data_IF_799477985148
#
_entry.id   IF_799477985148
#
_cell.length_a   1.000
_cell.length_b   1.000
_cell.length_c   1.000
_cell.angle_alpha   90.00
_cell.angle_beta   90.00
_cell.angle_gamma   90.00
#
_symmetry.space_group_name_H-M   'P 1'
#
loop_
_entity.id
_entity.type
_entity.pdbx_description
1 polymer ?
#
# COMPACT_ATOMS: atom_id res chain seq x y z
N UNK A 1 -16.42 10.20 28.31
CA UNK A 1 -15.28 9.93 29.28
C UNK A 1 -15.45 8.28 29.45
N UNK A 2 -14.23 7.81 28.40
CA UNK A 2 -14.12 6.50 27.77
C UNK A 2 -12.77 6.19 28.55
N UNK A 3 -12.60 5.05 28.50
CA UNK A 3 -10.73 4.41 28.63
C UNK A 3 -10.22 4.71 26.94
N UNK A 4 -9.07 5.52 27.23
CA UNK A 4 -8.82 5.76 26.14
C UNK A 4 -8.97 7.15 25.60
N UNK A 5 -9.81 8.01 26.56
CA UNK A 5 -9.86 9.56 25.76
C UNK A 5 -9.29 10.28 26.69
N UNK A 6 -8.53 11.14 25.82
CA UNK A 6 -7.58 12.52 26.72
C UNK A 6 -8.42 13.08 27.18
N UNK A 7 -8.43 13.38 28.56
CA UNK A 7 -8.53 14.39 29.75
C UNK A 7 -7.91 15.33 30.29
N UNK A 8 -8.27 16.46 30.52
CA UNK A 8 -7.42 17.71 31.37
C UNK A 8 -8.00 17.97 32.59
N UNK A 9 -7.08 17.95 33.84
CA UNK A 9 -7.19 18.52 34.93
C UNK A 9 -8.20 19.48 34.78
N UNK A 10 -9.02 19.76 35.89
CA UNK A 10 -9.53 21.14 36.24
C UNK A 10 -8.56 22.27 37.22
N UNK A 11 -7.70 21.78 37.92
CA UNK A 11 -7.12 22.34 38.87
C UNK A 11 -5.56 22.17 38.81
N UNK A 12 -5.41 21.22 37.82
CA UNK A 12 -3.69 21.26 37.65
C UNK A 12 -3.65 21.12 35.74
N UNK A 13 -2.34 22.34 35.41
CA UNK A 13 -2.61 22.02 33.93
C UNK A 13 -1.79 20.47 33.65
N UNK A 14 -1.72 19.74 33.96
CA UNK A 14 -1.87 18.51 32.91
C UNK A 14 -2.53 17.91 32.44
N UNK A 15 -2.38 16.72 31.34
CA UNK A 15 -3.28 16.14 30.82
C UNK A 15 -2.43 14.48 31.28
N UNK A 16 -3.60 14.08 30.76
CA UNK A 16 -3.15 12.35 30.58
C UNK A 16 -4.60 11.55 29.76
N UNK A 17 -4.47 10.59 29.91
CA UNK A 17 -5.73 9.69 29.28
C UNK A 17 -5.65 8.68 29.95
N UNK A 18 -7.01 8.27 30.20
CA UNK A 18 -8.05 7.35 31.34
C UNK A 18 -7.45 6.35 30.78
N UNK A 19 -6.80 5.29 31.81
CA UNK A 19 -6.41 3.94 31.59
C UNK A 19 -7.20 3.23 32.51
N UNK A 20 -8.19 3.48 33.44
CA UNK A 20 -9.23 2.79 33.89
C UNK A 20 -10.20 3.22 34.78
N UNK A 21 -10.86 2.73 35.16
CA UNK A 21 -12.12 3.51 35.95
C UNK A 21 -11.66 2.69 37.29
N UNK A 22 -12.01 3.49 38.57
CA UNK A 22 -12.00 2.41 40.07
C UNK A 22 -13.57 3.18 40.43
N UNK A 23 -13.48 2.03 41.37
CA UNK A 23 -14.90 2.31 42.61
C UNK A 23 -14.76 3.49 43.34
N UNK A 24 -16.10 4.05 43.45
CA UNK A 24 -15.90 5.32 44.22
C UNK A 24 -15.51 6.98 43.35
N UNK A 25 -16.10 6.30 42.07
CA UNK A 25 -16.22 7.60 41.46
C UNK A 25 -14.87 8.08 41.18
N UNK A 26 -13.75 7.37 40.65
CA UNK A 26 -12.37 7.67 40.79
C UNK A 26 -12.41 6.95 39.66
N UNK A 27 -11.29 7.95 38.58
CA UNK A 27 -10.51 7.37 37.42
C UNK A 27 -8.98 7.41 37.49
N UNK A 28 -8.33 6.19 36.89
CA UNK A 28 -7.07 6.49 37.13
C UNK A 28 -6.79 7.31 35.65
N UNK A 29 -5.62 8.02 35.11
CA UNK A 29 -5.55 8.22 34.11
C UNK A 29 -3.49 8.80 34.30
N UNK A 30 -2.93 8.16 32.58
CA UNK A 30 -1.39 7.96 32.84
C UNK A 30 -1.24 9.71 32.82
N UNK A 31 -0.29 10.51 33.28
CA UNK A 31 -0.05 11.73 32.81
C UNK A 31 1.13 11.42 31.88
N UNK A 32 1.70 12.45 30.94
CA UNK A 32 2.12 12.59 29.43
C UNK A 32 4.07 12.15 30.48
N UNK A 33 3.85 11.96 31.40
CA UNK A 33 5.27 11.92 32.42
C UNK A 33 5.20 10.34 32.70
N UNK A 34 4.45 9.42 32.27
CA UNK A 34 3.84 7.73 32.20
C UNK A 34 3.54 7.18 33.92
N UNK A 35 2.96 8.86 34.65
CA UNK A 35 2.59 8.01 35.86
C UNK A 35 1.46 7.78 36.13
N UNK A 36 1.02 7.41 36.85
CA UNK A 36 -0.85 6.89 37.15
C UNK A 36 -1.07 7.69 38.49
N UNK A 37 -2.50 8.16 38.07
CA UNK A 37 -2.68 8.75 39.00
C UNK A 37 -3.96 9.23 39.46
N UNK A 38 -4.46 8.25 40.56
CA UNK A 38 -6.63 8.10 41.05
C UNK A 38 -6.95 9.21 40.89
N UNK A 39 -7.96 9.90 40.40
CA UNK A 39 -8.33 11.41 40.37
C UNK A 39 -9.77 10.78 40.28
N UNK A 40 -10.32 11.91 41.20
CA UNK A 40 -11.72 12.15 40.92
C UNK A 40 -12.34 12.65 39.51
N UNK A 41 -13.51 11.48 38.91
CA UNK A 41 -14.00 12.19 38.03
C UNK A 41 -14.57 13.51 37.68
N UNK A 42 -15.03 14.37 38.52
CA UNK A 42 -15.18 15.45 38.58
C UNK A 42 -14.28 16.79 38.37
N UNK A 43 -12.57 16.11 38.51
CA UNK A 43 -12.20 17.28 38.21
C UNK A 43 -11.41 16.83 36.96
N UNK A 44 -11.86 16.29 36.53
CA UNK A 44 -11.50 15.76 34.79
C UNK A 44 -12.45 16.50 33.56
N UNK A 45 -11.83 16.62 32.77
CA UNK A 45 -12.45 17.77 31.34
C UNK A 45 -12.17 16.75 30.14
N UNK A 46 -12.91 15.85 29.13
CA UNK A 46 -12.93 15.16 28.19
C UNK A 46 -12.28 16.70 27.11
N UNK A 47 -11.43 16.46 26.53
CA UNK A 47 -10.60 16.95 25.54
C UNK A 47 -10.66 16.01 23.71
N UNK A 48 -11.84 16.82 22.94
CA UNK A 48 -12.09 16.43 22.40
C UNK A 48 -11.80 17.10 21.20
N UNK A 49 -10.58 16.15 20.23
CA UNK A 49 -9.77 16.59 19.26
C UNK A 49 -10.68 18.02 18.11
N UNK A 50 -11.87 18.09 18.06
CA UNK A 50 -12.65 19.33 17.66
C UNK A 50 -12.81 20.38 18.04
N UNK A 51 -12.57 19.98 19.68
CA UNK A 51 -12.33 21.10 21.15
C UNK A 51 -11.00 22.40 20.76
N UNK A 52 -9.98 21.88 20.47
CA UNK A 52 -9.04 21.88 20.26
C UNK A 52 -8.75 23.13 18.72
N UNK A 53 -9.42 22.70 18.09
CA UNK A 53 -9.93 23.69 16.72
C UNK A 53 -10.41 24.51 16.81
N UNK A 54 -10.77 24.46 17.75
CA UNK A 54 -12.41 25.35 17.97
C UNK A 54 -11.73 26.64 18.99
N UNK A 55 -11.06 26.50 19.62
CA UNK A 55 -10.73 27.72 21.07
C UNK A 55 -9.64 27.88 20.57
N UNK A 56 -8.78 27.67 19.67
CA UNK A 56 -7.30 28.18 19.15
C UNK A 56 -7.51 29.09 18.00
N UNK A 57 -8.84 29.36 17.44
CA UNK A 57 -9.05 30.79 16.45
C UNK A 57 -8.84 31.97 17.21
N UNK A 58 -7.77 33.36 17.47
CA UNK A 58 -7.92 34.32 17.41
C UNK A 58 -8.39 34.76 15.51
N UNK A 59 -9.77 35.37 15.75
CA UNK A 59 -10.47 35.85 14.43
C UNK A 59 -9.28 36.88 14.17
N UNK A 60 -8.26 35.91 12.95
CA UNK A 60 -7.50 37.05 12.25
C UNK A 60 -6.63 35.83 10.78
N UNK A 61 -6.88 36.46 9.84
CA UNK A 61 -6.76 35.69 8.51
C UNK A 61 -5.11 35.76 8.72
N UNK A 62 -4.47 34.71 8.85
CA UNK A 62 -3.97 34.15 9.16
C UNK A 62 -3.24 32.80 8.15
N UNK A 63 -2.89 32.60 6.50
CA UNK A 63 -2.77 31.38 5.90
C UNK A 63 -1.52 31.27 6.95
N UNK A 64 -1.42 29.55 7.01
CA UNK A 64 -0.22 28.88 7.16
C UNK A 64 0.62 29.07 6.24
N UNK A 65 1.99 29.73 7.12
CA UNK A 65 3.17 29.89 6.26
C UNK A 65 3.76 28.48 5.52
N UNK A 66 4.04 28.39 4.00
CA UNK A 66 4.30 27.38 3.37
C UNK A 66 5.72 27.68 3.57
N UNK A 67 6.59 26.68 4.19
CA UNK A 67 8.35 26.22 4.46
C UNK A 67 8.41 27.02 3.17
N UNK A 68 8.48 27.72 2.88
CA UNK A 68 10.01 28.10 1.77
C UNK A 68 11.33 27.86 1.82
N UNK A 69 12.02 26.45 1.65
CA UNK A 69 13.29 26.31 1.76
C UNK A 69 13.31 24.60 1.53
N UNK A 70 14.17 23.87 0.93
CA UNK A 70 14.64 22.49 0.76
C UNK A 70 15.87 22.89 2.13
N UNK A 71 14.82 22.73 2.91
CA UNK A 71 15.87 21.97 4.30
C UNK A 71 16.16 20.27 4.08
N UNK A 72 16.74 19.86 3.04
CA UNK A 72 17.37 18.69 3.46
C UNK A 72 17.56 17.89 4.44
N UNK A 73 16.75 17.81 5.06
CA UNK A 73 17.41 16.30 6.32
C UNK A 73 17.33 14.93 5.75
N UNK A 74 18.53 14.82 5.96
CA UNK A 74 19.03 13.53 5.45
C UNK A 74 18.23 12.27 6.07
N UNK A 75 17.16 12.26 6.75
CA UNK A 75 16.37 11.31 7.56
C UNK A 75 14.46 11.33 6.81
N UNK A 76 14.26 12.15 5.68
CA UNK A 76 13.10 11.92 4.97
C UNK A 76 12.37 10.04 5.00
N UNK A 77 11.45 10.07 5.37
CA UNK A 77 10.65 8.89 5.00
C UNK A 77 9.69 8.58 6.53
N UNK A 78 9.15 7.53 5.91
CA UNK A 78 8.25 6.39 7.02
C UNK A 78 9.18 5.52 7.78
N UNK A 79 9.23 5.35 9.09
CA UNK A 79 10.08 5.44 10.45
C UNK A 79 9.53 4.12 11.12
N UNK A 80 9.54 2.63 11.67
CA UNK A 80 9.53 1.99 12.82
C UNK A 80 10.89 2.29 13.63
N UNK A 81 10.26 2.50 14.84
CA UNK A 81 11.65 2.78 15.57
C UNK A 81 11.65 2.11 17.08
N UNK A 82 12.08 1.38 17.55
CA UNK A 82 12.28 0.78 19.12
C UNK A 82 12.77 1.42 19.96
N UNK A 83 11.90 2.14 20.64
CA UNK A 83 12.95 2.87 22.31
C UNK A 83 12.77 2.33 23.20
N UNK A 84 13.58 2.64 24.10
CA UNK A 84 13.80 1.96 25.44
C UNK A 84 12.72 2.48 26.05
N UNK A 85 11.80 1.61 26.81
CA UNK A 85 10.88 2.10 27.97
C UNK A 85 11.61 1.96 29.11
N UNK A 86 12.37 0.81 29.25
CA UNK A 86 13.37 0.31 30.65
C UNK A 86 14.26 -0.41 30.06
N UNK A 87 14.92 -1.29 30.55
CA UNK A 87 16.54 -1.62 30.24
C UNK A 87 16.34 -3.30 29.87
N UNK A 88 14.93 -3.29 29.51
CA UNK A 88 14.76 -4.92 28.99
C UNK A 88 13.33 -4.70 27.73
N UNK A 89 12.84 -3.62 27.99
CA UNK A 89 11.86 -3.45 27.10
C UNK A 89 11.97 -2.52 25.80
N UNK A 90 11.24 -2.25 24.87
CA UNK A 90 11.32 -1.46 24.02
C UNK A 90 9.48 -1.00 23.67
N UNK A 91 9.33 0.15 23.60
CA UNK A 91 7.84 0.66 22.90
C UNK A 91 8.12 0.58 21.20
N UNK A 92 7.67 0.13 20.58
CA UNK A 92 6.99 0.04 18.88
C UNK A 92 6.78 2.02 18.77
N UNK A 93 7.58 2.29 17.88
CA UNK A 93 6.54 4.00 17.25
C UNK A 93 6.91 3.89 15.60
N UNK A 94 5.50 4.23 15.07
CA UNK A 94 5.62 4.51 14.25
C UNK A 94 6.12 5.74 13.90
N UNK A 95 7.08 6.29 12.81
CA UNK A 95 7.16 7.56 12.57
C UNK A 95 7.01 7.96 11.62
N UNK A 96 6.26 9.42 11.06
CA UNK A 96 6.08 9.81 9.82
C UNK A 96 7.11 11.41 9.65
N UNK A 97 8.24 11.11 8.90
CA UNK A 97 8.88 12.36 8.76
C UNK A 97 8.89 13.21 7.57
N UNK A 98 7.79 12.80 6.44
CA UNK A 98 7.23 13.26 5.29
C UNK A 98 6.03 14.37 5.78
N UNK A 99 5.92 14.65 4.69
CA UNK A 99 4.79 15.98 4.89
C UNK A 99 3.26 15.42 3.96
N UNK A 100 3.07 14.18 3.83
CA UNK A 100 2.07 13.30 3.53
C UNK A 100 1.31 12.62 4.54
N UNK A 101 -0.12 12.60 4.68
CA UNK A 101 -0.75 11.99 5.33
C UNK A 101 -0.48 10.28 4.98
N UNK A 102 -0.84 9.30 5.69
CA UNK A 102 -0.41 8.33 5.64
C UNK A 102 -1.66 6.89 6.41
N UNK A 103 -2.59 6.83 5.93
CA UNK A 103 -3.52 5.89 6.68
C UNK A 103 -2.77 4.57 6.15
N UNK A 104 -2.79 4.00 7.24
CA UNK A 104 -2.14 2.74 7.57
C UNK A 104 -2.68 1.56 8.48
N UNK A 105 -1.92 0.32 8.44
CA UNK A 105 -2.28 -0.47 9.27
C UNK A 105 -1.22 -1.48 9.63
N UNK A 106 -0.98 -2.12 10.63
CA UNK A 106 0.37 -2.42 11.21
C UNK A 106 -0.24 -4.27 11.60
N UNK A 107 0.57 -5.03 11.54
CA UNK A 107 0.22 -6.54 11.71
C UNK A 107 1.65 -6.90 12.21
N UNK A 108 1.39 -8.39 13.10
CA UNK A 108 2.16 -9.59 13.24
C UNK A 108 1.81 -10.32 12.09
N UNK A 109 3.19 -11.45 11.47
CA UNK A 109 2.95 -12.30 10.70
C UNK A 109 3.57 -13.33 11.35
N UNK A 110 3.08 -14.05 11.93
CA UNK A 110 3.54 -15.72 12.47
C UNK A 110 3.55 -16.97 11.41
N UNK A 111 4.14 -17.26 10.60
CA UNK A 111 4.12 -18.37 9.88
C UNK A 111 2.49 -18.42 8.73
N UNK A 112 1.73 -18.23 8.76
CA UNK A 112 1.04 -18.13 7.93
C UNK A 112 -0.61 -17.08 8.48
N UNK A 113 -0.84 -17.16 9.80
CA UNK A 113 -1.40 -16.43 10.66
C UNK A 113 -0.96 -14.90 10.60
N UNK A 114 -1.93 -13.71 10.42
CA UNK A 114 -1.77 -12.46 10.15
C UNK A 114 -2.59 -12.03 11.68
N UNK A 115 -1.97 -11.21 12.50
CA UNK A 115 -2.73 -10.35 13.46
C UNK A 115 -2.44 -9.33 13.51
N UNK A 116 -3.69 -8.27 13.71
CA UNK A 116 -3.37 -6.98 13.49
C UNK A 116 -3.05 -6.41 14.66
N UNK A 117 -2.54 -5.05 15.02
CA UNK A 117 -2.00 -4.70 15.80
C UNK A 117 -2.95 -2.90 16.01
N UNK A 118 -2.51 -2.37 14.83
CA UNK A 118 -3.04 -1.39 14.87
C UNK A 118 -3.62 -0.66 13.26
N UNK A 119 -4.55 0.56 13.67
CA UNK A 119 -4.62 1.53 12.18
C UNK A 119 -4.56 2.59 12.73
N UNK A 120 -5.09 3.29 11.69
CA UNK A 120 -5.23 4.78 11.83
C UNK A 120 -4.06 5.49 10.41
N UNK A 121 -3.78 6.85 10.84
CA UNK A 121 -3.49 7.57 9.66
C UNK A 121 -2.12 8.68 10.83
N UNK A 122 -1.21 8.34 9.92
CA UNK A 122 -0.01 9.10 10.54
C UNK A 122 -0.20 10.44 9.88
N UNK A 123 -0.33 11.81 10.48
CA UNK A 123 0.19 12.68 10.14
C UNK A 123 1.04 13.36 9.86
N UNK A 124 1.51 14.02 8.93
CA UNK A 124 2.91 14.73 8.26
C UNK A 124 3.46 15.15 9.63
N UNK A 125 5.05 15.10 9.47
CA UNK A 125 6.02 15.24 10.64
C UNK A 125 5.31 14.76 12.44
N UNK A 126 4.88 13.68 12.38
CA UNK A 126 4.12 12.66 13.85
C UNK A 126 4.60 11.69 13.98
N UNK A 127 3.96 11.02 15.17
CA UNK A 127 4.66 9.59 15.28
C UNK A 127 3.46 9.17 16.07
N UNK A 128 2.96 7.82 15.81
CA UNK A 128 2.09 6.88 16.37
C UNK A 128 2.74 5.68 17.53
N UNK A 129 2.81 5.82 18.98
CA UNK A 129 3.06 4.86 19.73
C UNK A 129 1.67 3.54 19.39
N UNK A 130 3.01 2.05 19.30
CA UNK A 130 2.12 0.56 19.95
C UNK A 130 1.74 0.82 21.30
N UNK A 131 0.85 -0.29 21.28
CA UNK A 131 0.59 -0.45 22.76
C UNK A 131 1.09 -1.77 23.32
N UNK A 132 1.63 -2.30 22.73
CA UNK A 132 2.30 -3.50 23.37
C UNK A 132 3.75 -3.14 23.25
N UNK A 133 4.60 -4.20 24.06
CA UNK A 133 6.23 -3.53 24.22
C UNK A 133 6.81 -5.23 24.12
N UNK A 134 7.81 -4.74 23.60
CA UNK A 134 9.27 -5.81 22.69
C UNK A 134 10.23 -6.32 23.99
N UNK A 135 10.46 -7.20 24.43
CA UNK A 135 11.47 -7.58 25.18
C UNK A 135 12.65 -8.25 24.07
N UNK A 136 14.22 -7.53 24.77
CA UNK A 136 15.53 -7.90 24.21
C UNK A 136 15.17 -9.20 24.45
N UNK A 137 15.11 -10.18 25.36
CA UNK A 137 15.38 -11.54 25.47
C UNK A 137 14.61 -12.49 24.15
N UNK A 138 13.40 -11.97 23.91
CA UNK A 138 12.64 -12.43 23.08
C UNK A 138 13.23 -12.28 21.22
N UNK A 139 13.64 -11.43 21.54
CA UNK A 139 14.05 -10.57 19.84
C UNK A 139 14.36 -11.95 18.97
N UNK A 140 14.40 -12.93 19.18
CA UNK A 140 15.41 -14.18 18.36
C UNK A 140 13.11 -14.54 17.46
N UNK A 141 12.75 -14.29 18.58
CA UNK A 141 10.70 -15.07 18.46
C UNK A 141 10.25 -13.91 18.34
N UNK A 142 10.21 -12.38 17.85
CA UNK A 142 9.77 -11.63 17.41
C UNK A 142 8.84 -11.49 16.17
N UNK A 143 7.79 -11.44 16.11
CA UNK A 143 6.98 -11.68 14.60
C UNK A 143 7.92 -11.11 13.40
N UNK A 144 7.22 -10.91 12.10
CA UNK A 144 7.43 -10.34 11.09
C UNK A 144 6.27 -8.94 11.05
N UNK A 145 6.88 -8.12 11.01
CA UNK A 145 5.89 -6.43 11.35
C UNK A 145 5.52 -6.61 9.99
N UNK A 146 4.23 -6.53 9.29
CA UNK A 146 3.65 -6.10 7.95
C UNK A 146 2.84 -4.74 8.40
N UNK A 147 3.80 -3.82 7.61
CA UNK A 147 3.36 -2.18 6.98
C UNK A 147 2.46 -1.99 5.79
N UNK A 148 1.40 -1.45 6.31
CA UNK A 148 1.03 -1.29 4.82
C UNK A 148 -0.01 0.30 5.02
N UNK A 149 0.48 0.96 3.94
CA UNK A 149 0.38 2.45 3.68
C UNK A 149 -0.37 2.92 2.97
N UNK A 150 -0.78 4.27 2.25
CA UNK A 150 -1.29 4.50 1.78
C UNK A 150 -0.81 6.42 1.65
N UNK A 151 -0.29 6.66 0.02
CA UNK A 151 -0.24 8.06 0.17
C UNK A 151 -0.92 9.02 0.05
N UNK A 152 -1.51 9.83 0.93
CA UNK A 152 -2.41 11.17 0.66
C UNK A 152 -2.19 12.42 0.99
N UNK A 153 -2.25 13.31 0.17
CA UNK A 153 -2.08 14.63 0.27
C UNK A 153 -2.89 15.57 -0.01
N UNK A 154 -3.62 16.79 -0.02
CA UNK A 154 -4.39 17.87 -0.26
C UNK A 154 -3.74 18.26 -1.59
N UNK A 155 -3.34 17.87 -2.92
CA UNK A 155 -2.43 18.56 -3.43
C UNK A 155 -2.21 17.86 -4.93
N UNK A 156 -2.56 18.55 -5.88
CA UNK A 156 -1.76 17.97 -7.19
C UNK A 156 -0.39 17.11 -7.39
N UNK A 157 -0.17 15.82 -7.07
CA UNK A 157 0.72 15.14 -6.64
C UNK A 157 1.23 13.94 -7.75
N UNK A 158 2.19 13.49 -7.90
CA UNK A 158 2.54 12.22 -8.64
C UNK A 158 2.00 11.43 -8.04
N UNK A 159 1.27 10.20 -8.92
CA UNK A 159 0.70 8.92 -8.21
C UNK A 159 1.88 7.94 -7.66
N UNK A 160 1.91 7.46 -5.84
CA UNK A 160 2.99 6.83 -5.53
C UNK A 160 2.17 5.54 -5.14
N UNK A 161 2.78 4.28 -5.37
CA UNK A 161 2.48 2.84 -4.82
C UNK A 161 2.19 2.65 -3.82
N UNK A 162 1.24 2.18 -3.14
CA UNK A 162 0.93 1.85 -1.56
C UNK A 162 2.20 0.76 -1.29
N UNK A 163 2.21 1.83 0.02
CA UNK A 163 3.67 1.13 0.28
C UNK A 163 3.46 -0.09 1.24
N UNK A 164 3.99 -1.57 0.92
CA UNK A 164 3.85 -2.29 1.90
C UNK A 164 5.04 -2.94 2.29
N UNK A 165 5.49 -3.19 3.62
CA UNK A 165 6.77 -3.53 4.22
C UNK A 165 6.91 -4.64 4.84
N UNK A 166 7.23 -5.82 5.21
CA UNK A 166 7.69 -6.60 5.94
C UNK A 166 8.58 -6.89 6.45
N UNK A 167 8.60 -6.01 7.79
CA UNK A 167 10.20 -6.25 8.61
C UNK A 167 10.47 -7.17 10.04
N UNK A 168 11.21 -8.18 9.39
CA UNK A 168 11.88 -9.08 10.81
C UNK A 168 13.40 -8.46 10.92
N UNK A 169 12.82 -8.07 12.32
CA UNK A 169 13.98 -7.65 13.69
C UNK A 169 14.94 -8.63 13.40
N UNK A 170 16.31 -8.07 13.06
CA UNK A 170 17.55 -9.05 13.72
C UNK A 170 18.47 -9.06 14.99
N UNK A 171 18.77 -9.66 15.70
CA UNK A 171 19.93 -9.39 16.93
C UNK A 171 21.10 -8.67 15.68
N UNK A 172 21.82 -8.82 15.27
CA UNK A 172 23.08 -8.50 14.31
C UNK A 172 22.54 -6.63 13.36
N UNK A 173 21.32 -6.60 13.32
CA UNK A 173 21.24 -5.38 12.38
C UNK A 173 20.48 -4.50 13.84
N UNK A 174 20.48 -4.77 15.03
CA UNK A 174 19.93 -3.97 15.56
C UNK A 174 20.48 -3.23 16.54
N UNK A 175 21.87 -4.16 16.85
CA UNK A 175 22.76 -2.71 17.78
C UNK A 175 23.36 -1.58 16.51
N UNK A 176 23.26 -1.74 15.49
CA UNK A 176 23.65 -1.01 15.01
C UNK A 176 22.52 -0.13 14.03
N UNK A 177 21.44 -0.01 14.20
CA UNK A 177 20.43 0.75 13.84
C UNK A 177 20.30 2.06 15.01
N UNK A 178 20.99 2.28 15.62
CA UNK A 178 20.57 3.03 17.08
C UNK A 178 21.01 4.58 16.79
N UNK A 179 19.83 5.09 16.26
CA UNK A 179 20.20 6.75 16.00
C UNK A 179 18.85 7.87 16.87
N UNK A 180 19.28 8.95 16.25
CA UNK A 180 17.93 10.02 16.99
C UNK A 180 16.62 9.30 15.89
N UNK A 181 15.81 9.23 16.50
CA UNK A 181 14.04 9.03 16.11
C UNK A 181 14.01 10.45 16.06
N UNK A 182 13.26 10.37 14.37
CA UNK A 182 12.70 11.67 14.09
C UNK A 182 11.33 12.05 14.83
N UNK A 183 11.28 13.56 14.49
CA UNK A 183 9.99 13.62 15.99
C UNK A 183 9.98 13.60 17.14
N UNK A 184 10.41 12.30 17.10
CA UNK A 184 10.76 12.47 18.91
C UNK A 184 11.81 12.74 19.78
N UNK A 185 12.72 12.41 19.10
CA UNK A 185 13.99 13.07 19.83
C UNK A 185 14.81 12.69 20.68
N UNK A 186 14.19 11.11 20.76
CA UNK A 186 15.14 10.16 21.81
C UNK A 186 16.13 8.99 20.68
N UNK A 187 16.75 8.81 21.31
CA UNK A 187 17.68 7.56 21.24
C UNK A 187 16.70 5.65 21.08
N UNK A 188 17.00 5.27 19.68
CA UNK A 188 16.36 4.39 18.84
C UNK A 188 16.80 3.64 17.97
N UNK A 189 16.30 2.17 17.58
CA UNK A 189 16.52 1.73 17.02
C UNK A 189 15.81 1.49 15.80
N UNK A 190 16.06 2.03 14.64
CA UNK A 190 15.32 3.09 13.45
C UNK A 190 15.43 2.28 12.16
N UNK A 191 14.20 1.90 11.50
CA UNK A 191 13.91 1.20 10.39
C UNK A 191 13.39 1.70 9.38
N UNK A 192 14.11 2.11 8.74
CA UNK A 192 12.95 2.81 7.41
C UNK A 192 12.22 1.91 6.59
N UNK A 193 11.24 2.27 6.50
CA UNK A 193 9.95 1.41 5.85
C UNK A 193 9.71 1.27 4.08
N UNK A 194 10.41 2.59 3.79
CA UNK A 194 10.05 3.08 2.46
C UNK A 194 11.60 3.26 1.63
N UNK A 195 12.60 2.49 2.27
CA UNK A 195 13.90 2.24 1.88
C UNK A 195 14.19 1.69 0.20
N UNK A 196 12.97 1.16 0.06
CA UNK A 196 12.92 0.41 -1.39
C UNK A 196 12.05 0.83 -2.24
N UNK A 197 11.34 1.87 -1.54
CA UNK A 197 10.65 2.91 -2.71
C UNK A 197 11.49 3.35 -3.69
N UNK A 198 12.33 3.31 -4.48
CA UNK A 198 12.56 3.44 -5.40
C UNK A 198 11.93 4.53 -5.68
N UNK A 199 11.88 5.67 -5.72
CA UNK A 199 10.91 6.67 -6.47
C UNK A 199 10.94 5.88 -7.92
N UNK A 200 10.09 5.92 -8.11
CA UNK A 200 9.48 5.39 -9.68
C UNK A 200 9.83 6.91 -10.58
N UNK A 201 10.73 6.97 -11.58
CA UNK A 201 10.64 8.16 -12.22
C UNK A 201 9.12 8.35 -12.56
N UNK A 202 8.80 9.65 -12.62
CA UNK A 202 7.45 9.94 -13.09
C UNK A 202 7.18 9.34 -14.35
N UNK A 203 8.23 9.26 -15.06
CA UNK A 203 8.11 8.34 -16.23
C UNK A 203 6.63 7.08 -16.65
N UNK A 204 6.87 6.38 -15.71
CA UNK A 204 5.67 5.46 -16.03
C UNK A 204 3.86 5.37 -15.85
N UNK A 205 3.67 6.91 -16.10
CA UNK A 205 2.72 7.69 -16.61
C UNK A 205 2.77 8.05 -18.17
N UNK A 206 2.03 6.83 -18.87
CA UNK A 206 1.74 6.77 -20.03
C UNK A 206 1.21 8.48 -20.34
N UNK A 207 2.06 9.06 -21.03
CA UNK A 207 1.71 10.41 -21.79
C UNK A 207 0.01 9.90 -22.57
N UNK A 208 -0.90 11.00 -21.75
CA UNK A 208 -1.48 10.83 -22.66
C UNK A 208 -1.18 11.37 -24.07
N UNK A 209 -2.32 10.88 -25.28
CA UNK A 209 -1.86 10.99 -26.51
C UNK A 209 -2.40 12.37 -26.42
N UNK A 210 -1.38 13.67 -26.50
CA UNK A 210 -2.13 14.82 -27.10
C UNK A 210 -2.16 14.58 -28.85
N UNK A 211 -3.44 14.61 -28.80
CA UNK A 211 -3.92 15.01 -30.39
C UNK A 211 -4.36 16.38 -30.12
N UNK A 212 -4.30 17.45 -31.23
CA UNK A 212 -4.11 18.60 -31.19
C UNK A 212 -5.79 18.61 -31.31
N UNK A 213 -6.52 18.69 -30.70
CA UNK A 213 -8.06 18.87 -30.43
C UNK A 213 -8.62 20.19 -31.08
N UNK A 214 -8.55 20.23 -32.11
CA UNK A 214 -9.32 21.38 -32.60
C UNK A 214 -10.85 21.85 -31.86
N UNK A 215 -10.83 23.20 -31.13
CA UNK A 215 -12.00 23.90 -30.42
C UNK A 215 -13.31 23.66 -31.13
N UNK A 216 -13.37 23.49 -32.15
CA UNK A 216 -14.67 23.60 -33.51
C UNK A 216 -15.33 21.68 -32.86
N UNK A 217 -14.59 20.90 -32.77
CA UNK A 217 -15.16 19.12 -32.79
C UNK A 217 -15.81 19.40 -31.31
N UNK A 218 -15.16 19.55 -30.41
CA UNK A 218 -15.26 19.07 -29.38
C UNK A 218 -17.26 19.92 -28.98
N UNK A 219 -17.74 20.83 -30.05
CA UNK A 219 -18.81 21.80 -29.79
C UNK A 219 -20.18 20.72 -30.13
N UNK A 220 -19.79 20.04 -31.04
CA UNK A 220 -20.84 19.11 -32.10
C UNK A 220 -21.00 17.65 -31.29
N UNK A 221 -19.46 17.52 -30.32
CA UNK A 221 -19.67 16.12 -29.44
C UNK A 221 -20.84 15.90 -28.24
N UNK A 222 -20.61 16.60 -27.49
CA UNK A 222 -21.19 17.77 -26.25
C UNK A 222 -22.93 17.99 -26.72
N UNK A 223 -23.56 17.76 -27.32
CA UNK A 223 -24.79 17.55 -27.79
C UNK A 223 -25.14 16.66 -27.36
N UNK A 224 -24.75 15.34 -27.79
CA UNK A 224 -25.00 13.67 -27.66
C UNK A 224 -24.67 12.69 -26.87
N UNK A 225 -25.83 12.63 -25.66
CA UNK A 225 -25.70 11.56 -24.71
C UNK A 225 -24.87 12.00 -22.92
N UNK A 226 -25.80 11.83 -22.99
CA UNK A 226 -26.28 12.10 -21.13
C UNK A 226 -25.25 10.59 -20.98
N UNK A 227 -25.24 10.33 -19.60
CA UNK A 227 -24.70 9.21 -18.82
C UNK A 227 -23.87 8.61 -19.21
N UNK A 228 -22.58 8.51 -18.07
CA UNK A 228 -22.01 7.12 -17.34
C UNK A 228 -21.71 7.21 -16.35
N UNK A 229 -21.66 6.19 -15.30
CA UNK A 229 -20.74 6.15 -14.59
C UNK A 229 -19.46 5.95 -14.07
N UNK A 230 -18.76 5.76 -13.70
CA UNK A 230 -17.20 5.69 -13.22
C UNK A 230 -17.17 4.17 -13.43
N UNK A 231 -16.56 4.07 -14.73
CA UNK A 231 -15.79 2.24 -15.36
C UNK A 231 -15.40 1.60 -14.46
N UNK A 232 -15.35 0.47 -13.42
CA UNK A 232 -14.20 -0.36 -13.06
C UNK A 232 -13.43 -0.77 -14.08
N UNK A 233 -12.23 -1.13 -14.00
CA UNK A 233 -11.40 -1.99 -15.01
C UNK A 233 -12.14 -2.97 -15.65
N UNK A 234 -12.69 -2.96 -16.77
CA UNK A 234 -13.31 -3.53 -17.56
C UNK A 234 -12.41 -4.76 -17.53
N UNK A 235 -12.35 -6.11 -17.16
CA UNK A 235 -11.97 -7.16 -17.78
C UNK A 235 -12.85 -7.87 -18.61
N UNK A 236 -12.36 -7.42 -19.91
CA UNK A 236 -13.23 -7.96 -21.36
C UNK A 236 -12.89 -9.50 -21.24
N UNK A 237 -14.25 -10.02 -21.38
CA UNK A 237 -13.99 -11.63 -21.53
C UNK A 237 -13.55 -11.84 -22.72
N UNK A 238 -12.44 -12.35 -22.97
CA UNK A 238 -11.72 -13.37 -24.07
C UNK A 238 -12.38 -14.03 -24.46
N UNK A 239 -12.53 -14.06 -26.07
CA UNK A 239 -12.85 -15.00 -26.75
C UNK A 239 -12.46 -16.66 -26.38
N UNK A 240 -13.21 -17.69 -26.18
CA UNK A 240 -12.90 -18.82 -25.56
C UNK A 240 -11.58 -19.70 -27.02
N UNK A 241 -11.76 -18.86 -28.05
CA UNK A 241 -10.36 -19.62 -28.95
C UNK A 241 -10.10 -18.21 -29.24
N UNK A 242 -8.42 -18.21 -28.98
CA UNK A 242 -7.81 -17.13 -29.21
C UNK A 242 -6.13 -17.56 -30.10
N UNK A 243 -6.22 -16.67 -31.03
CA UNK A 243 -5.33 -17.02 -32.08
C UNK A 243 -3.93 -16.26 -31.89
N UNK A 244 -3.08 -16.99 -31.77
CA UNK A 244 -1.90 -16.46 -31.57
C UNK A 244 -0.53 -15.88 -32.61
N UNK A 245 -0.97 -16.16 -33.65
CA UNK A 245 -0.28 -16.18 -35.40
C UNK A 245 0.03 -14.74 -35.23
N UNK A 246 1.34 -14.40 -35.52
CA UNK A 246 1.93 -12.72 -35.73
C UNK A 246 0.62 -12.11 -37.29
N UNK A 247 0.22 -12.93 -37.66
CA UNK A 247 -0.71 -12.49 -39.04
C UNK A 247 -1.84 -11.48 -38.43
N UNK A 248 -2.43 -12.19 -37.28
CA UNK A 248 -3.55 -11.47 -36.40
C UNK A 248 -3.22 -10.95 -35.21
N UNK A 249 -1.98 -11.12 -34.83
CA UNK A 249 -1.64 -10.29 -34.15
C UNK A 249 -1.28 -8.77 -34.25
N UNK A 250 -0.78 -8.98 -35.50
CA UNK A 250 -0.03 -7.64 -36.54
C UNK A 250 -0.86 -7.90 -37.94
N UNK A 251 -1.82 -7.11 -37.78
CA UNK A 251 -2.44 -7.16 -39.01
C UNK A 251 -1.46 -6.20 -40.21
N UNK A 252 -0.85 -5.15 -39.91
CA UNK A 252 -0.10 -4.91 -40.72
C UNK A 252 1.02 -5.12 -41.08
N UNK A 253 1.86 -5.90 -41.07
CA UNK A 253 2.45 -6.88 -40.74
C UNK A 253 4.11 -7.08 -39.64
N UNK A 254 4.91 -7.67 -39.20
CA UNK A 254 6.11 -7.53 -38.36
C UNK A 254 7.04 -6.52 -38.43
N UNK A 255 6.68 -5.61 -39.33
CA UNK A 255 7.14 -4.07 -39.13
C UNK A 255 8.44 -3.76 -38.92
N UNK A 256 9.66 -4.84 -39.73
CA UNK A 256 10.74 -5.07 -39.16
C UNK A 256 11.36 -5.59 -37.83
N UNK A 257 10.28 -6.12 -37.25
CA UNK A 257 11.19 -7.05 -35.82
C UNK A 257 11.76 -8.57 -35.99
N UNK A 258 12.35 -8.64 -35.04
CA UNK A 258 13.47 -10.26 -34.84
C UNK A 258 12.34 -10.98 -34.55
N UNK A 259 12.80 -11.87 -34.96
CA UNK A 259 12.04 -13.04 -34.54
C UNK A 259 11.35 -13.46 -32.91
N UNK A 260 12.49 -13.09 -32.24
CA UNK A 260 12.46 -12.91 -31.11
C UNK A 260 11.47 -12.26 -30.28
N UNK A 261 11.41 -10.73 -31.01
CA UNK A 261 10.54 -9.68 -30.65
C UNK A 261 9.21 -10.14 -30.77
N UNK A 262 9.19 -11.02 -31.84
CA UNK A 262 7.69 -11.71 -32.43
C UNK A 262 6.73 -12.41 -31.85
N UNK A 263 8.51 -13.44 -31.20
CA UNK A 263 7.70 -14.45 -30.00
C UNK A 263 7.18 -13.75 -28.80
N UNK A 264 8.12 -12.80 -28.23
CA UNK A 264 7.90 -12.18 -26.76
C UNK A 264 6.43 -11.31 -27.10
N UNK A 265 5.94 -11.05 -28.40
CA UNK A 265 5.05 -10.24 -28.49
C UNK A 265 3.77 -11.40 -28.34
N UNK A 266 3.68 -12.58 -29.04
CA UNK A 266 3.03 -13.44 -29.15
C UNK A 266 2.68 -14.04 -27.42
N UNK A 267 3.68 -13.90 -26.45
CA UNK A 267 3.92 -14.23 -25.46
C UNK A 267 3.14 -13.76 -24.17
N UNK A 268 2.81 -12.21 -24.24
CA UNK A 268 2.96 -10.82 -24.01
C UNK A 268 1.03 -11.04 -24.13
N UNK A 269 0.90 -11.46 -25.16
CA UNK A 269 -0.52 -11.25 -25.49
C UNK A 269 -1.22 -12.62 -25.16
N UNK A 270 -0.50 -13.60 -24.90
CA UNK A 270 -0.92 -15.13 -24.26
C UNK A 270 -1.04 -14.88 -23.01
N UNK A 271 -0.31 -14.43 -22.08
CA UNK A 271 -0.61 -14.16 -20.82
C UNK A 271 -1.75 -12.99 -20.25
N UNK A 272 -1.72 -12.30 -20.98
CA UNK A 272 -2.82 -11.38 -21.12
C UNK A 272 -4.39 -11.51 -21.05
N UNK A 273 -4.10 -12.61 -22.27
CA UNK A 273 -5.66 -13.34 -22.52
C UNK A 273 -5.74 -14.31 -21.47
N UNK A 274 -4.94 -15.13 -21.10
CA UNK A 274 -5.16 -15.97 -20.07
C UNK A 274 -5.39 -15.25 -18.64
N UNK A 275 -4.77 -13.94 -18.29
CA UNK A 275 -5.04 -13.50 -16.87
C UNK A 275 -6.30 -13.11 -17.03
N UNK A 276 -6.77 -12.19 -18.34
CA UNK A 276 -8.66 -12.13 -18.67
C UNK A 276 -9.21 -12.90 -18.52
N UNK A 277 -9.00 -14.04 -19.01
CA UNK A 277 -10.11 -15.23 -18.95
C UNK A 277 -10.26 -15.91 -17.54
N UNK A 278 -8.65 -15.74 -16.05
CA UNK A 278 -8.94 -15.95 -15.15
C UNK A 278 -9.89 -15.34 -14.46
N UNK A 279 -9.42 -13.89 -14.56
CA UNK A 279 -10.05 -12.45 -14.20
C UNK A 279 -11.94 -12.13 -14.70
N UNK A 280 -12.21 -12.91 -15.57
CA UNK A 280 -13.87 -13.30 -15.81
C UNK A 280 -14.35 -14.53 -15.29
N UNK A 281 -13.77 -15.62 -14.51
CA UNK A 281 -13.94 -16.22 -14.42
C UNK A 281 -14.24 -18.01 -15.44
N UNK A 282 -13.41 -17.48 -16.29
CA UNK A 282 -13.89 -18.95 -17.70
C UNK A 282 -13.64 -20.24 -17.10
N UNK A 283 -13.88 -20.89 -17.79
CA UNK A 283 -13.17 -22.51 -16.88
C UNK A 283 -12.39 -23.09 -18.27
N UNK A 284 -12.41 -23.24 -19.54
CA UNK A 284 -11.91 -22.63 -20.63
C UNK A 284 -11.22 -22.10 -21.49
N UNK A 285 -10.14 -21.85 -21.79
CA UNK A 285 -9.26 -20.92 -23.39
C UNK A 285 -8.60 -22.06 -24.09
N UNK A 286 -8.81 -21.90 -25.60
CA UNK A 286 -7.62 -22.54 -26.32
C UNK A 286 -7.26 -21.48 -26.66
N UNK A 287 -5.65 -21.52 -27.13
CA UNK A 287 -4.72 -21.00 -27.78
C UNK A 287 -4.59 -21.63 -29.12
N UNK A 288 -4.57 -20.79 -30.26
CA UNK A 288 -4.00 -21.63 -31.76
C UNK A 288 -2.41 -20.85 -31.71
N UNK A 289 -1.67 -21.48 -31.57
CA UNK A 289 -0.01 -21.12 -31.77
C UNK A 289 0.93 -21.94 -32.77
N UNK A 290 -0.12 -22.69 -33.61
CA UNK A 290 0.45 -23.16 -35.38
C UNK A 290 1.34 -24.40 -34.61
N UNK A 291 1.60 -24.94 -35.72
CA UNK A 291 2.25 -26.22 -36.09
C UNK A 291 3.85 -26.14 -36.32
N UNK A 292 4.88 -24.83 -36.62
CA UNK A 292 5.88 -24.21 -36.61
C UNK A 292 6.98 -25.42 -36.06
N UNK A 293 8.09 -24.43 -35.58
CA UNK A 293 8.83 -25.20 -34.81
C UNK A 293 8.92 -25.60 -33.42
N UNK A 294 7.70 -25.57 -32.93
CA UNK A 294 7.33 -25.96 -31.78
C UNK A 294 7.58 -24.86 -30.58
N UNK A 295 8.50 -24.05 -30.86
CA UNK A 295 8.82 -23.01 -29.77
C UNK A 295 8.04 -22.35 -29.14
N UNK A 296 7.03 -21.58 -29.96
CA UNK A 296 6.00 -21.16 -29.18
C UNK A 296 4.97 -22.20 -28.19
N UNK A 297 4.44 -23.60 -29.05
CA UNK A 297 4.18 -24.45 -28.23
C UNK A 297 4.66 -24.93 -26.77
N UNK A 298 6.14 -24.84 -26.95
CA UNK A 298 7.21 -25.53 -25.74
C UNK A 298 6.78 -24.02 -24.77
N UNK A 299 6.95 -22.93 -24.82
CA UNK A 299 6.93 -21.72 -24.08
C UNK A 299 5.62 -21.46 -23.36
N UNK A 300 4.42 -21.57 -23.86
CA UNK A 300 3.00 -21.73 -23.67
C UNK A 300 3.25 -23.20 -22.63
N UNK A 301 3.70 -24.56 -22.84
CA UNK A 301 3.31 -25.20 -21.97
C UNK A 301 4.41 -24.92 -20.84
N UNK A 302 5.47 -25.08 -20.80
CA UNK A 302 6.50 -24.49 -19.79
C UNK A 302 5.62 -23.43 -19.05
N UNK A 303 5.17 -22.49 -19.23
CA UNK A 303 3.94 -21.30 -18.56
C UNK A 303 2.91 -21.73 -17.83
N UNK A 304 2.03 -22.72 -18.24
CA UNK A 304 0.94 -23.15 -18.14
C UNK A 304 1.38 -24.66 -16.89
N UNK A 305 2.15 -25.00 -17.07
CA UNK A 305 2.59 -25.68 -16.46
C UNK A 305 2.68 -25.53 -14.53
N UNK A 306 2.91 -24.07 -14.44
CA UNK A 306 3.75 -23.07 -13.36
C UNK A 306 2.62 -22.52 -12.64
N UNK A 307 1.64 -22.28 -13.73
CA UNK A 307 0.22 -21.36 -13.37
C UNK A 307 -0.55 -22.03 -12.26
N UNK A 308 -0.50 -20.87 -11.03
CA UNK A 308 -1.40 -21.27 -10.14
C UNK A 308 -2.87 -21.53 -10.38
N UNK A 309 -3.35 -20.97 -11.18
CA UNK A 309 -5.10 -20.77 -11.69
C UNK A 309 -5.01 -21.83 -12.49
N UNK A 310 -4.13 -22.26 -13.59
CA UNK A 310 -4.56 -23.31 -14.24
C UNK A 310 -4.65 -24.83 -13.39
N UNK A 311 -5.46 -25.37 -13.91
CA UNK A 311 -6.35 -26.89 -13.79
C UNK A 311 -5.40 -27.79 -14.00
N UNK A 312 -5.71 -28.02 -15.98
CA UNK A 312 -4.62 -28.72 -17.16
C UNK A 312 -4.79 -28.01 -17.93
N UNK A 313 -3.79 -28.28 -18.93
CA UNK A 313 -3.90 -28.12 -20.56
C UNK A 313 -3.90 -29.38 -21.19
N UNK A 314 -4.14 -29.46 -22.42
CA UNK A 314 -3.91 -30.75 -23.24
C UNK A 314 -3.90 -29.96 -24.51
N UNK A 315 -3.22 -30.20 -25.93
CA UNK A 315 -3.28 -30.04 -27.04
C UNK A 315 -4.99 -30.38 -27.81
N UNK A 316 -5.10 -29.40 -28.36
CA UNK A 316 -6.42 -29.19 -28.71
C UNK A 316 -6.46 -30.27 -30.00
N UNK A 317 -7.73 -31.09 -30.20
CA UNK A 317 -7.86 -32.16 -30.88
C UNK A 317 -7.97 -32.00 -32.58
N UNK A 318 -7.08 -32.36 -33.36
CA UNK A 318 -6.82 -32.17 -35.06
C UNK A 318 -8.26 -31.93 -35.34
N UNK A 319 -9.49 -32.52 -35.24
CA UNK A 319 -10.48 -31.83 -36.10
C UNK A 319 -11.53 -31.16 -36.12
N UNK A 320 -11.06 -30.26 -34.79
CA UNK A 320 -12.08 -29.00 -34.99
C UNK A 320 -11.13 -27.79 -35.28
N UNK A 321 -9.67 -27.51 -34.96
CA UNK A 321 -8.73 -26.42 -35.10
C UNK A 321 -7.49 -26.55 -36.08
N UNK A 322 -7.26 -27.86 -36.84
CA UNK A 322 -6.47 -28.46 -37.67
C UNK A 322 -5.16 -27.38 -37.75
N UNK A 323 -4.24 -28.07 -36.29
CA UNK A 323 -2.63 -27.49 -36.80
C UNK A 323 -2.39 -26.74 -35.40
N UNK A 324 -2.21 -27.25 -34.01
CA UNK A 324 -1.86 -26.49 -33.55
C UNK A 324 -2.22 -25.70 -32.32
N UNK A 325 -2.99 -26.28 -31.67
CA UNK A 325 -3.76 -25.39 -30.36
C UNK A 325 -3.75 -25.94 -28.90
N UNK A 326 -3.36 -25.48 -28.24
CA UNK A 326 -3.57 -25.78 -26.68
C UNK A 326 -4.55 -25.05 -26.04
N UNK A 327 -5.15 -26.34 -25.59
CA UNK A 327 -6.63 -26.26 -24.77
C UNK A 327 -6.59 -25.66 -23.38
N UNK A 328 -6.79 -24.86 -22.05
CA UNK A 328 -6.31 -24.83 -21.28
C UNK A 328 -7.69 -24.59 -20.23
N UNK A 329 -7.55 -25.64 -19.12
CA UNK A 329 -8.55 -25.21 -18.01
C UNK A 329 -8.34 -24.60 -16.67
N UNK A 330 -8.98 -23.51 -16.91
CA UNK A 330 -9.10 -22.84 -15.26
C UNK A 330 -9.68 -23.41 -13.95
N UNK A 331 -9.24 -23.03 -13.01
CA UNK A 331 -9.85 -23.45 -11.78
C UNK A 331 -10.81 -22.58 -11.34
#
# INVERSE_FOLDING_TARGET
MNIGDKVRMIRAKEQGVVTRFLSGNQVEIEIEDGFRIPVLRSELVVVSPLEAERLLRPSGNAQPPRPTGPVILANQGIYMAFVAQNDREFAVHLVNNTDWDMPYTLAEERGTTLNGLQSGVLKPRSSAKLNDYYSFSTLDSWPTFLFQGLWFRAAKVSFRSPLVKRLKCRAQTFHVSKKTVPVLNQQGHLYQLDADEKEAPAEALMPLPTVPLSPQELKEEMLKAKNNPAIPPSFERPSSVVDLHIDVLLPKGPGGRQPGELLDLQLETFEKLLENAIATGMSEITFIHGVGTGTLRTELHRRLGRHPHVKYFEDAQKQKFGYGATKVFIK
#
